data_IF_070428517828
#
_entry.id   IF_070428517828
#
_cell.length_a   1.000
_cell.length_b   1.000
_cell.length_c   1.000
_cell.angle_alpha   90.00
_cell.angle_beta   90.00
_cell.angle_gamma   90.00
#
_symmetry.space_group_name_H-M   'P 1'
#
loop_
_entity.id
_entity.type
_entity.pdbx_description
1 polymer ?
#
# COMPACT_ATOMS: atom_id res chain seq x y z
N UNK A 1 24.62 29.30 -16.66
CA UNK A 1 23.81 29.03 -15.70
C UNK A 1 24.93 28.41 -14.74
N UNK A 2 25.08 29.11 -13.47
CA UNK A 2 26.26 29.39 -12.54
C UNK A 2 25.26 29.39 -11.00
N UNK A 3 26.10 28.93 -10.40
CA UNK A 3 25.43 28.62 -8.68
C UNK A 3 26.56 29.08 -8.02
N UNK A 4 26.66 30.31 -7.37
CA UNK A 4 27.86 30.82 -6.64
C UNK A 4 28.91 31.23 -7.35
N UNK A 5 29.12 31.19 -8.61
CA UNK A 5 30.37 31.45 -9.80
C UNK A 5 30.89 29.84 -10.46
N UNK A 6 30.34 29.27 -9.54
CA UNK A 6 30.91 27.80 -10.09
C UNK A 6 29.75 27.07 -11.27
N UNK A 7 30.68 26.73 -12.04
CA UNK A 7 30.30 25.82 -13.70
C UNK A 7 29.25 24.40 -12.99
N UNK A 8 28.25 24.10 -13.44
CA UNK A 8 27.12 22.97 -13.28
C UNK A 8 28.19 21.72 -13.68
N UNK A 9 29.29 21.64 -14.13
CA UNK A 9 30.25 20.48 -14.52
C UNK A 9 31.66 20.20 -13.61
N UNK A 10 31.62 21.24 -12.58
CA UNK A 10 32.72 21.62 -11.35
C UNK A 10 31.76 20.75 -10.86
N UNK A 11 30.09 21.56 -10.38
CA UNK A 11 29.77 20.89 -8.98
C UNK A 11 29.59 19.55 -9.32
N UNK A 12 29.48 18.96 -10.22
CA UNK A 12 28.85 17.55 -10.80
C UNK A 12 30.00 16.25 -10.64
N UNK A 13 31.15 17.15 -11.10
CA UNK A 13 32.67 16.08 -10.22
C UNK A 13 32.93 16.39 -9.04
N UNK A 14 32.56 18.06 -8.55
CA UNK A 14 33.51 17.87 -6.65
C UNK A 14 31.89 16.82 -6.15
N UNK A 15 30.55 16.63 -6.75
CA UNK A 15 29.71 16.11 -5.83
C UNK A 15 29.85 14.79 -5.84
N UNK A 16 30.47 14.05 -6.89
CA UNK A 16 29.94 13.34 -8.25
C UNK A 16 28.47 12.47 -8.00
N UNK A 17 28.14 13.54 -8.87
CA UNK A 17 26.22 13.58 -8.74
C UNK A 17 25.83 13.94 -10.54
N UNK A 18 25.33 13.46 -11.21
CA UNK A 18 24.61 13.65 -12.41
C UNK A 18 24.71 15.24 -12.85
N UNK A 19 24.87 15.65 -13.62
CA UNK A 19 24.82 17.12 -14.27
C UNK A 19 23.33 17.28 -14.26
N UNK A 20 22.43 16.41 -14.45
CA UNK A 20 20.64 16.44 -14.63
C UNK A 20 19.99 16.61 -13.17
N UNK A 21 21.05 15.92 -11.97
CA UNK A 21 20.45 15.96 -10.87
C UNK A 21 20.89 17.33 -10.42
N UNK A 22 22.37 18.16 -10.49
CA UNK A 22 22.50 19.23 -10.14
C UNK A 22 21.36 19.66 -10.81
N UNK A 23 21.58 20.12 -12.16
CA UNK A 23 20.44 20.94 -12.92
C UNK A 23 19.02 20.94 -12.30
N UNK A 24 18.84 19.75 -11.69
CA UNK A 24 17.13 19.40 -10.86
C UNK A 24 17.36 20.33 -10.00
N UNK A 25 18.27 20.15 -8.71
CA UNK A 25 18.41 20.78 -7.88
C UNK A 25 18.32 22.31 -7.75
N UNK A 26 19.42 22.60 -8.83
CA UNK A 26 19.14 24.68 -9.23
C UNK A 26 17.57 25.10 -9.37
N UNK A 27 17.70 24.20 -10.13
CA UNK A 27 16.21 24.44 -11.07
C UNK A 27 15.17 24.85 -9.78
N UNK A 28 15.36 24.05 -8.92
CA UNK A 28 13.79 23.63 -7.91
C UNK A 28 14.27 24.35 -6.43
N UNK A 29 15.81 24.92 -6.12
CA UNK A 29 15.98 25.36 -5.05
C UNK A 29 15.86 24.94 -3.39
N UNK A 30 15.72 23.29 -3.53
CA UNK A 30 15.11 22.58 -2.37
C UNK A 30 16.24 21.40 -2.40
N UNK A 31 16.78 21.97 -1.30
CA UNK A 31 17.90 20.52 -0.41
C UNK A 31 17.31 19.46 -0.38
N UNK A 32 15.49 18.90 -0.04
CA UNK A 32 14.62 17.94 0.08
C UNK A 32 14.00 17.77 -1.33
N UNK A 33 14.41 16.69 -2.13
CA UNK A 33 13.38 15.69 -2.64
C UNK A 33 12.95 15.10 -2.10
N UNK A 34 11.54 15.20 -1.27
CA UNK A 34 10.21 14.91 -0.62
C UNK A 34 10.05 13.72 -1.73
N UNK A 35 10.55 12.38 -1.88
CA UNK A 35 10.01 11.15 -2.74
C UNK A 35 8.22 12.13 -2.14
N UNK A 36 7.11 12.21 -2.72
CA UNK A 36 6.06 12.29 -2.98
C UNK A 36 5.55 10.85 -2.27
N UNK A 37 5.12 10.56 -0.90
CA UNK A 37 4.17 9.75 -0.58
C UNK A 37 3.67 9.31 -1.65
N UNK A 38 3.87 8.12 -1.92
CA UNK A 38 2.68 7.34 -3.10
C UNK A 38 2.07 6.45 -2.06
N UNK A 39 1.13 7.43 -1.59
CA UNK A 39 -0.37 7.29 -0.93
C UNK A 39 -1.02 6.07 -1.75
N UNK A 40 -0.59 4.68 -1.92
CA UNK A 40 -1.78 3.90 -2.77
C UNK A 40 -2.82 4.58 -2.03
N UNK A 41 -3.58 4.94 -3.60
CA UNK A 41 -5.02 5.20 -3.28
C UNK A 41 -5.30 3.74 -2.58
N UNK A 42 -6.15 3.58 -1.72
CA UNK A 42 -6.32 2.34 -1.28
C UNK A 42 -7.34 1.58 -2.52
N UNK A 43 -6.81 0.64 -2.97
CA UNK A 43 -7.91 -0.05 -3.51
C UNK A 43 -9.29 0.20 -3.49
N UNK A 44 -10.18 0.72 -4.13
CA UNK A 44 -11.67 1.04 -4.42
C UNK A 44 -12.64 -0.32 -4.41
N UNK A 45 -12.24 -0.88 -2.76
CA UNK A 45 -12.99 -2.09 -2.68
C UNK A 45 -14.50 -0.99 -1.90
N UNK A 46 -14.20 0.18 -1.35
CA UNK A 46 -15.30 1.31 -0.94
C UNK A 46 -16.42 1.08 0.05
N UNK A 47 -17.82 0.14 -0.73
CA UNK A 47 -18.49 -0.04 0.05
C UNK A 47 -18.47 -1.81 0.16
N UNK A 48 -17.76 -2.42 -0.31
CA UNK A 48 -17.64 -3.91 -0.08
C UNK A 48 -16.72 -4.21 1.13
N UNK A 49 -15.53 -3.08 1.05
CA UNK A 49 -14.90 -3.33 2.22
C UNK A 49 -15.64 -3.43 3.81
N UNK A 50 -16.32 -2.68 3.97
CA UNK A 50 -17.14 -2.57 5.30
C UNK A 50 -17.83 -4.05 5.48
N UNK A 51 -18.40 -4.33 4.55
CA UNK A 51 -19.04 -6.03 4.38
C UNK A 51 -18.15 -7.15 4.41
N UNK A 52 -16.97 -6.55 3.60
CA UNK A 52 -15.62 -8.05 3.81
C UNK A 52 -15.28 -8.00 5.43
N UNK A 53 -14.68 -6.78 6.15
CA UNK A 53 -14.72 -6.91 7.36
C UNK A 53 -15.61 -7.34 8.15
N UNK A 54 -17.18 -6.76 8.20
CA UNK A 54 -18.05 -7.94 9.41
C UNK A 54 -17.71 -9.27 8.96
N UNK A 55 -17.77 -9.49 7.55
CA UNK A 55 -17.51 -10.87 7.41
C UNK A 55 -16.36 -11.40 8.25
N UNK A 56 -15.11 -11.05 8.00
CA UNK A 56 -14.10 -11.11 8.50
C UNK A 56 -13.93 -11.00 10.15
N UNK A 57 -14.88 -10.61 10.74
CA UNK A 57 -14.89 -10.11 12.61
C UNK A 57 -15.42 -11.45 12.63
N UNK A 58 -17.07 -11.77 12.14
CA UNK A 58 -17.87 -12.74 11.73
C UNK A 58 -17.20 -13.97 12.13
N UNK A 59 -16.61 -14.29 11.14
CA UNK A 59 -15.60 -15.23 10.99
C UNK A 59 -14.04 -15.97 12.21
N UNK A 60 -13.40 -14.40 12.77
CA UNK A 60 -13.01 -14.88 13.28
C UNK A 60 -13.87 -15.45 14.74
N UNK A 61 -14.91 -14.81 15.12
CA UNK A 61 -15.61 -15.72 16.11
C UNK A 61 -16.27 -16.85 16.38
N UNK A 62 -16.15 -17.09 14.97
CA UNK A 62 -16.46 -18.71 15.07
C UNK A 62 -15.41 -19.72 15.09
N UNK A 63 -15.79 -20.89 15.51
CA UNK A 63 -14.72 -21.98 16.00
C UNK A 63 -14.00 -22.37 14.66
N UNK A 64 -12.60 -22.58 14.64
CA UNK A 64 -11.90 -23.05 13.92
C UNK A 64 -12.52 -24.06 12.77
N UNK A 65 -13.14 -24.40 13.06
CA UNK A 65 -13.81 -26.21 11.84
C UNK A 65 -15.09 -25.28 11.18
N UNK A 66 -15.54 -23.96 11.62
CA UNK A 66 -16.92 -23.27 11.40
C UNK A 66 -16.47 -21.99 10.50
N UNK A 67 -14.93 -21.42 10.32
CA UNK A 67 -14.53 -20.80 9.77
C UNK A 67 -14.35 -20.75 7.86
N UNK A 68 -14.72 -19.72 7.66
CA UNK A 68 -14.64 -19.54 6.23
C UNK A 68 -13.59 -19.09 5.42
N UNK A 69 -13.03 -20.13 4.48
CA UNK A 69 -11.96 -19.35 3.83
C UNK A 69 -11.99 -18.10 3.03
N UNK A 70 -10.80 -17.86 2.46
CA UNK A 70 -10.81 -16.82 1.49
C UNK A 70 -11.48 -16.76 0.65
N UNK A 71 -11.42 -17.87 -0.24
CA UNK A 71 -12.74 -18.67 -1.43
C UNK A 71 -14.11 -18.01 -1.35
N UNK A 72 -14.44 -18.61 -0.19
CA UNK A 72 -16.13 -18.70 0.55
C UNK A 72 -16.07 -17.08 0.54
N UNK A 73 -15.50 -16.20 1.48
CA UNK A 73 -15.84 -14.95 1.79
C UNK A 73 -15.59 -13.94 0.22
N UNK A 74 -14.63 -14.51 -0.18
CA UNK A 74 -15.35 -13.63 -1.79
C UNK A 74 -16.57 -14.09 -2.57
N UNK A 75 -16.71 -15.22 -2.51
CA UNK A 75 -18.33 -15.99 -3.20
C UNK A 75 -19.39 -15.19 -2.27
N UNK A 76 -19.63 -14.99 -1.26
CA UNK A 76 -20.26 -14.32 -0.12
C UNK A 76 -20.37 -12.91 -0.58
N UNK A 77 -19.37 -11.95 -1.37
CA UNK A 77 -18.98 -10.74 -1.41
C UNK A 77 -19.42 -10.56 -2.56
N UNK A 78 -19.33 -11.54 -3.81
CA UNK A 78 -20.21 -11.47 -5.10
C UNK A 78 -20.95 -11.56 -5.03
N UNK A 79 -22.20 -12.20 -4.28
CA UNK A 79 -23.67 -12.51 -4.11
C UNK A 79 -23.89 -11.17 -3.57
N UNK A 80 -23.11 -10.05 -2.59
CA UNK A 80 -23.68 -8.75 -2.02
C UNK A 80 -23.17 -7.69 -3.58
N UNK A 81 -23.15 -8.39 -4.67
CA UNK A 81 -22.94 -7.73 -6.06
C UNK A 81 -21.19 -6.67 -6.10
N UNK A 82 -20.89 -7.58 -5.43
CA UNK A 82 -18.95 -7.25 -5.52
C UNK A 82 -18.36 -8.00 -7.15
N UNK A 83 -17.91 -6.78 -7.71
CA UNK A 83 -17.72 -7.24 -9.23
C UNK A 83 -16.00 -6.95 -8.84
N UNK A 84 -15.22 -7.29 -8.21
CA UNK A 84 -13.51 -7.08 -7.96
C UNK A 84 -12.95 -8.30 -8.30
N UNK A 85 -11.84 -8.27 -8.08
CA UNK A 85 -10.92 -9.30 -8.49
C UNK A 85 -11.04 -9.99 -6.85
N UNK A 86 -10.34 -11.67 -6.74
CA UNK A 86 -10.35 -12.19 -5.47
C UNK A 86 -8.91 -11.88 -5.10
N UNK A 87 -7.96 -11.25 -5.88
CA UNK A 87 -6.67 -11.04 -5.20
C UNK A 87 -6.87 -9.26 -4.63
N UNK A 88 -7.96 -8.59 -4.34
CA UNK A 88 -8.30 -7.60 -3.89
C UNK A 88 -8.57 -7.97 -2.20
N UNK A 89 -9.64 -9.02 -2.14
CA UNK A 89 -10.00 -10.01 -1.26
C UNK A 89 -8.68 -10.62 -0.32
N UNK A 90 -8.16 -11.15 -1.01
CA UNK A 90 -6.63 -12.04 -0.70
C UNK A 90 -5.68 -10.89 0.36
N UNK A 91 -5.36 -9.82 -0.33
CA UNK A 91 -4.52 -8.36 0.30
C UNK A 91 -5.26 -7.90 1.53
N UNK A 92 -6.79 -7.91 1.69
CA UNK A 92 -7.24 -7.42 2.74
C UNK A 92 -7.05 -8.74 3.71
N UNK A 93 -7.71 -9.97 3.58
CA UNK A 93 -7.64 -11.13 4.27
C UNK A 93 -6.31 -11.29 4.84
N UNK A 94 -5.54 -11.04 4.51
CA UNK A 94 -3.61 -10.90 4.37
C UNK A 94 -3.56 -9.94 5.49
N UNK A 95 -4.07 -8.51 5.38
CA UNK A 95 -3.74 -7.56 6.32
C UNK A 95 -4.39 -7.87 7.81
N UNK A 96 -5.77 -8.34 7.70
CA UNK A 96 -6.45 -8.76 8.79
C UNK A 96 -5.63 -10.22 9.46
N UNK A 97 -5.49 -10.93 8.78
CA UNK A 97 -4.27 -11.81 9.38
C UNK A 97 -3.63 -11.42 10.25
N UNK A 98 -2.62 -10.82 9.49
CA UNK A 98 -1.16 -10.40 10.29
C UNK A 98 -2.03 -9.50 11.56
N UNK A 99 -2.49 -8.79 11.47
CA UNK A 99 -3.21 -7.41 12.72
C UNK A 99 -3.92 -8.44 13.83
N UNK A 100 -4.39 -9.39 13.41
CA UNK A 100 -5.26 -10.45 14.49
C UNK A 100 -3.74 -11.42 14.64
N UNK A 101 -2.64 -12.30 14.24
CA UNK A 101 -1.32 -12.65 14.72
C UNK A 101 -0.84 -11.87 15.59
N UNK A 102 -0.49 -10.48 15.44
CA UNK A 102 0.04 -9.86 16.44
C UNK A 102 -0.83 -9.27 17.43
N UNK A 103 -1.91 -9.76 17.64
CA UNK A 103 -2.92 -9.55 18.77
C UNK A 103 -3.23 -11.52 19.38
N UNK A 104 -1.81 -11.92 18.86
CA UNK A 104 -1.68 -13.34 19.96
C UNK A 104 -3.11 -14.41 19.26
N UNK A 105 -3.87 -14.55 18.73
CA UNK A 105 -4.74 -14.83 17.97
C UNK A 105 -4.54 -15.79 16.58
N UNK A 106 -4.08 -16.89 16.38
CA UNK A 106 -3.54 -17.45 15.10
C UNK A 106 -5.27 -17.92 14.19
N UNK A 107 -5.33 -16.81 12.96
CA UNK A 107 -6.29 -16.87 12.66
C UNK A 107 -6.06 -17.67 11.29
N UNK A 108 -7.06 -18.87 11.32
CA UNK A 108 -6.32 -19.68 10.34
C UNK A 108 -7.81 -19.44 9.33
N UNK A 109 -7.54 -19.30 8.43
CA UNK A 109 -8.98 -18.83 7.26
C UNK A 109 -8.67 -19.62 6.08
#
# INVERSE_FOLDING_TARGET
YHVDGKAIKVIARELNISKNTVRKVIRSNKTKFELANYTKDKPVLGKHLEVLNRLLEDNTKEPLRRRMTGKKLYQQLQLSGYLGSYESVNLIVRTFRREHEAKGKQVLI
#
